data_IF_085186978794
#
_entry.id   IF_085186978794
#
_cell.length_a   1.000
_cell.length_b   1.000
_cell.length_c   1.000
_cell.angle_alpha   90.00
_cell.angle_beta   90.00
_cell.angle_gamma   90.00
#
_symmetry.space_group_name_H-M   'P 1'
#
loop_
_entity.id
_entity.type
_entity.pdbx_description
1 polymer ?
#
# COMPACT_ATOMS: atom_id res chain seq x y z
N UNK A 1 13.28 6.08 1.79
CA UNK A 1 12.80 4.65 2.01
C UNK A 1 11.83 5.68 3.42
N UNK A 2 12.23 6.36 4.64
CA UNK A 2 11.36 6.41 5.74
C UNK A 2 10.39 7.15 5.18
N UNK A 3 10.00 8.76 4.20
CA UNK A 3 8.84 9.30 4.58
C UNK A 3 7.79 8.38 3.41
N UNK A 4 8.42 7.79 2.41
CA UNK A 4 7.21 6.72 1.52
C UNK A 4 6.56 6.26 2.89
N UNK A 5 7.01 4.90 3.86
CA UNK A 5 6.22 4.24 4.41
C UNK A 5 5.76 5.16 5.71
N UNK A 6 5.94 5.82 6.63
CA UNK A 6 5.67 6.81 7.49
C UNK A 6 4.60 7.49 6.67
N UNK A 7 4.46 7.72 5.28
CA UNK A 7 3.10 8.36 4.87
C UNK A 7 2.15 7.09 4.13
N UNK A 8 2.36 6.05 3.92
CA UNK A 8 1.46 5.08 4.42
C UNK A 8 0.45 4.56 5.03
N UNK A 9 1.62 4.58 6.35
CA UNK A 9 1.32 4.68 7.73
C UNK A 9 0.15 5.55 8.59
N UNK A 10 0.59 6.77 7.93
CA UNK A 10 -0.21 8.03 8.10
C UNK A 10 -1.37 7.63 7.30
N UNK A 11 -1.73 7.47 6.45
CA UNK A 11 -2.80 7.12 5.34
C UNK A 11 -3.49 6.33 5.71
N UNK A 12 -2.87 5.35 6.07
CA UNK A 12 -3.71 4.10 7.21
C UNK A 12 -5.09 4.75 8.05
N UNK A 13 -3.86 5.31 9.19
CA UNK A 13 -4.84 6.21 10.50
C UNK A 13 -6.12 6.85 10.13
N UNK A 14 -5.80 8.03 8.82
CA UNK A 14 -6.64 8.75 8.34
C UNK A 14 -7.96 7.73 7.72
N UNK A 15 -7.44 6.95 7.10
CA UNK A 15 -8.51 5.90 6.27
C UNK A 15 -9.57 5.36 8.02
N UNK A 16 -8.83 5.16 8.33
CA UNK A 16 -9.84 4.15 9.83
C UNK A 16 -10.38 5.56 10.55
N UNK A 17 -9.61 6.71 10.89
CA UNK A 17 -10.09 7.62 11.58
C UNK A 17 -11.72 8.41 10.82
N UNK A 18 -11.84 7.96 9.30
CA UNK A 18 -12.80 7.98 8.99
C UNK A 18 -13.67 6.91 8.74
N UNK A 19 -13.44 6.08 9.39
CA UNK A 19 -14.46 4.87 9.66
C UNK A 19 -14.30 3.85 8.34
N UNK A 20 -13.32 3.56 7.54
CA UNK A 20 -13.30 3.00 6.18
C UNK A 20 -12.74 1.20 7.81
N UNK A 21 -13.10 0.29 7.93
CA UNK A 21 -12.71 -1.51 8.52
C UNK A 21 -11.56 -1.73 8.03
N UNK A 22 -10.69 -2.49 8.92
CA UNK A 22 -9.53 -2.80 8.24
C UNK A 22 -9.98 -3.47 7.18
N UNK A 23 -10.91 -5.15 6.92
CA UNK A 23 -10.94 -5.54 5.97
C UNK A 23 -11.23 -5.02 4.70
N UNK A 24 -11.19 -3.97 4.82
CA UNK A 24 -11.75 -3.50 3.10
C UNK A 24 -10.36 -2.32 3.11
N UNK A 25 -9.08 -2.24 4.13
CA UNK A 25 -7.87 -1.65 4.35
C UNK A 25 -6.88 -2.94 3.28
N UNK A 26 -6.21 -2.59 2.53
CA UNK A 26 -4.65 -3.53 2.32
C UNK A 26 -3.43 -2.98 1.83
N UNK A 27 -2.41 -3.22 2.43
CA UNK A 27 -1.45 -2.02 2.49
C UNK A 27 -0.32 -2.89 1.89
N UNK A 28 0.28 -2.01 1.16
CA UNK A 28 2.59 -2.61 1.33
C UNK A 28 3.14 -1.20 1.55
N UNK A 29 3.99 -2.55 2.04
CA UNK A 29 5.20 -0.85 2.91
C UNK A 29 6.28 -2.52 3.16
N UNK A 30 7.67 -1.61 3.14
CA UNK A 30 8.64 -2.81 3.55
C UNK A 30 8.70 -3.64 4.62
N UNK A 31 9.00 -2.24 5.47
CA UNK A 31 9.06 -2.64 6.82
C UNK A 31 10.20 -2.80 7.43
N UNK A 32 11.08 -2.16 6.87
CA UNK A 32 12.18 -2.05 7.65
C UNK A 32 12.65 -0.56 8.04
N UNK A 33 11.82 0.53 8.43
CA UNK A 33 12.02 2.03 9.15
C UNK A 33 12.07 1.75 10.36
N UNK A 34 10.92 1.40 11.04
CA UNK A 34 10.56 1.23 12.65
C UNK A 34 11.92 0.69 13.40
N UNK A 35 12.35 -0.34 13.10
CA UNK A 35 13.11 -1.19 13.38
C UNK A 35 14.91 -1.13 13.05
N UNK A 36 14.61 0.11 12.16
CA UNK A 36 16.10 0.44 11.34
C UNK A 36 17.16 0.80 12.51
N UNK A 37 18.57 0.37 12.44
CA UNK A 37 19.23 0.45 13.28
C UNK A 37 19.50 2.23 13.32
N UNK A 38 19.32 2.73 12.07
CA UNK A 38 19.35 4.17 11.73
C UNK A 38 18.28 5.10 12.35
N UNK A 39 16.92 4.77 12.89
CA UNK A 39 15.80 5.08 13.45
C UNK A 39 16.34 5.18 15.39
N UNK A 40 16.54 6.54 15.59
CA UNK A 40 16.91 6.76 16.95
C UNK A 40 15.86 6.83 17.64
N UNK A 41 14.77 6.66 17.22
CA UNK A 41 13.79 5.81 18.11
C UNK A 41 13.29 4.68 17.77
N UNK A 42 13.48 3.71 18.21
CA UNK A 42 13.21 2.19 17.84
C UNK A 42 11.41 1.93 18.24
N UNK A 43 10.58 1.49 17.20
CA UNK A 43 9.47 1.07 17.26
C UNK A 43 8.34 2.14 16.75
N UNK A 44 9.06 3.39 16.57
CA UNK A 44 8.35 4.72 16.52
C UNK A 44 8.76 5.11 15.44
N UNK A 45 7.69 5.55 14.19
CA UNK A 45 7.94 6.46 12.86
C UNK A 45 6.47 7.57 13.51
N UNK A 46 7.40 8.72 13.00
CA UNK A 46 6.51 10.31 12.76
C UNK A 46 6.50 10.60 11.02
N UNK A 47 5.13 11.14 10.53
CA UNK A 47 5.11 11.52 9.82
C UNK A 47 5.33 13.31 9.56
N UNK A 48 5.55 13.83 10.79
CA UNK A 48 5.39 15.54 10.86
C UNK A 48 6.33 15.80 11.92
N UNK A 49 7.16 16.91 11.70
CA UNK A 49 7.90 17.60 12.52
C UNK A 49 7.04 17.09 13.99
N UNK A 50 7.67 16.75 15.53
CA UNK A 50 6.62 16.34 16.47
C UNK A 50 5.59 15.83 16.36
N UNK A 51 5.26 14.98 15.03
CA UNK A 51 4.13 14.22 15.31
C UNK A 51 3.94 13.04 16.23
N UNK A 52 2.80 12.43 16.21
CA UNK A 52 2.60 11.22 16.74
C UNK A 52 2.93 9.86 16.06
N UNK A 53 3.12 8.63 16.51
CA UNK A 53 3.93 7.62 16.51
C UNK A 53 2.50 7.10 15.28
N UNK A 54 2.75 7.01 14.24
CA UNK A 54 1.87 6.47 12.79
C UNK A 54 2.27 5.02 12.71
N UNK A 55 3.40 4.26 12.96
CA UNK A 55 3.59 3.01 13.18
C UNK A 55 2.76 2.00 13.98
N UNK A 56 2.76 2.72 14.95
CA UNK A 56 1.75 1.74 16.17
C UNK A 56 0.01 1.57 15.82
N UNK A 57 -0.32 0.27 15.50
CA UNK A 57 -1.69 -0.41 15.46
C UNK A 57 -1.62 -0.03 13.77
N UNK A 58 -0.85 -0.11 13.00
CA UNK A 58 -0.90 -0.47 11.67
C UNK A 58 -1.20 -2.15 11.39
N UNK A 59 -1.63 -2.79 10.86
CA UNK A 59 -1.44 -4.04 10.89
C UNK A 59 -1.67 -4.72 10.34
N UNK A 60 -0.48 -5.92 10.64
CA UNK A 60 0.90 -6.73 9.76
C UNK A 60 0.28 -7.67 8.53
N UNK A 61 -1.48 -8.18 8.92
CA UNK A 61 -2.36 -9.39 9.19
C UNK A 61 -2.70 -8.60 7.60
N UNK A 62 -3.10 -7.54 7.05
CA UNK A 62 -4.12 -6.31 5.95
C UNK A 62 -2.97 -5.90 5.42
N UNK A 63 -1.06 -5.94 5.39
CA UNK A 63 -0.13 -5.54 4.51
C UNK A 63 0.88 -7.01 3.72
N UNK A 64 0.96 -6.55 2.90
CA UNK A 64 1.93 -7.40 1.87
C UNK A 64 2.95 -6.70 2.09
N UNK A 65 4.13 -7.20 2.83
CA UNK A 65 5.31 -6.75 3.50
C UNK A 65 6.78 -7.11 2.60
N UNK A 66 7.71 -6.40 2.60
CA UNK A 66 8.84 -6.47 2.06
C UNK A 66 9.45 -6.82 0.68
N UNK A 67 9.74 -8.51 0.36
CA UNK A 67 10.10 -8.41 -0.77
C UNK A 67 8.63 -9.10 -1.35
N UNK A 68 7.76 -8.93 -0.99
CA UNK A 68 6.60 -9.41 -1.47
C UNK A 68 5.58 -8.25 -2.47
N UNK A 69 5.94 -7.10 -1.97
CA UNK A 69 5.99 -6.03 -2.67
C UNK A 69 6.42 -6.08 -4.33
N UNK A 70 5.51 -6.54 -5.19
CA UNK A 70 5.51 -6.59 -6.78
C UNK A 70 4.88 -5.87 -7.41
N UNK A 71 5.04 -5.09 -8.70
CA UNK A 71 3.73 -4.73 -9.32
C UNK A 71 3.06 -6.23 -9.97
N UNK A 72 3.52 -6.96 -10.00
CA UNK A 72 2.12 -7.87 -10.71
C UNK A 72 1.74 -8.44 -9.41
N UNK A 73 1.92 -8.50 -8.25
CA UNK A 73 0.80 -8.98 -6.75
C UNK A 73 0.24 -7.62 -6.41
N UNK A 74 0.62 -6.22 -6.64
CA UNK A 74 0.03 -5.28 -6.73
C UNK A 74 -1.09 -5.27 -7.30
N UNK A 75 -0.88 -5.44 -9.22
CA UNK A 75 -1.91 -5.35 -9.80
C UNK A 75 -3.12 -6.54 -9.74
N UNK A 76 -2.62 -7.65 -9.35
CA UNK A 76 -3.38 -8.66 -8.87
C UNK A 76 -4.40 -8.38 -7.81
N UNK A 77 -4.06 -7.98 -6.64
CA UNK A 77 -4.40 -6.85 -5.31
C UNK A 77 -5.98 -6.60 -5.83
N UNK A 78 -5.47 -5.57 -7.31
CA UNK A 78 -6.54 -4.47 -7.92
C UNK A 78 -7.63 -5.25 -8.62
N UNK A 79 -7.40 -6.28 -9.41
CA UNK A 79 -8.14 -7.42 -10.30
C UNK A 79 -9.06 -8.12 -9.40
N UNK A 80 -8.90 -8.41 -7.75
CA UNK A 80 -9.40 -9.34 -7.66
C UNK A 80 -8.80 -10.78 -7.07
N UNK A 81 -7.22 -11.49 -7.81
CA UNK A 81 -6.94 -12.50 -8.65
C UNK A 81 -6.34 -12.93 -7.01
N UNK A 82 -6.98 -13.74 -6.61
CA UNK A 82 -7.02 -14.18 -5.38
C UNK A 82 -5.71 -15.19 -5.59
N UNK A 83 -5.67 -16.14 -7.00
CA UNK A 83 -4.54 -17.21 -7.01
C UNK A 83 -3.02 -16.57 -7.18
N UNK A 84 -3.37 -15.02 -7.53
CA UNK A 84 -1.95 -14.80 -7.73
C UNK A 84 -1.70 -13.93 -6.63
N UNK A 85 -2.28 -12.87 -5.72
CA UNK A 85 -1.96 -12.10 -4.60
C UNK A 85 -2.64 -13.24 -3.83
N UNK A 86 -3.13 -14.11 -3.47
CA UNK A 86 -3.66 -14.66 -1.45
C UNK A 86 -4.93 -13.60 -1.21
N UNK A 87 -4.96 -14.21 -0.19
CA UNK A 87 -6.29 -13.65 0.59
C UNK A 87 -6.60 -12.05 0.27
N UNK A 88 -5.29 -11.46 0.67
CA UNK A 88 -5.38 -9.84 0.04
C UNK A 88 -5.60 -9.32 -1.02
N UNK A 89 -6.58 -9.41 -1.46
CA UNK A 89 -7.33 -8.85 -2.93
C UNK A 89 -8.11 -7.98 -2.56
N UNK A 90 -8.88 -7.22 -3.67
CA UNK A 90 -9.48 -6.35 -3.79
C UNK A 90 -11.37 -6.93 -4.10
N UNK A 91 -11.77 -6.94 -2.96
CA UNK A 91 -13.18 -7.87 -3.38
C UNK A 91 -14.46 -6.71 -3.26
N UNK A 92 -14.45 -5.88 -4.29
CA UNK A 92 -15.28 -4.73 -4.51
C UNK A 92 -16.29 -5.11 -5.49
N UNK A 93 -17.60 -4.48 -5.62
CA UNK A 93 -18.07 -4.64 -5.89
C UNK A 93 -18.98 -3.39 -6.76
N UNK A 94 -19.90 -3.39 -7.74
CA UNK A 94 -20.44 -2.14 -8.94
C UNK A 94 -20.71 -1.21 -7.78
N UNK A 95 -20.78 -1.09 -6.73
CA UNK A 95 -21.59 0.11 -5.72
C UNK A 95 -20.51 0.28 -4.54
N UNK A 96 -19.44 -0.30 -4.91
CA UNK A 96 -17.83 0.15 -3.88
C UNK A 96 -17.71 1.27 -4.33
N UNK A 97 -16.85 2.18 -3.67
CA UNK A 97 -15.72 3.18 -3.78
C UNK A 97 -14.25 2.49 -3.11
N UNK A 98 -13.68 2.74 -4.11
CA UNK A 98 -11.65 2.12 -4.34
C UNK A 98 -11.43 3.45 -4.06
N UNK A 99 -10.34 3.66 -3.22
CA UNK A 99 -9.60 4.45 -2.96
C UNK A 99 -7.75 4.02 -3.18
N UNK A 100 -7.25 4.40 -4.24
CA UNK A 100 -5.57 3.89 -4.16
C UNK A 100 -4.65 4.92 -4.09
N UNK A 101 -3.99 4.78 -2.82
CA UNK A 101 -3.02 6.07 -2.76
C UNK A 101 -1.53 4.70 -2.61
N UNK A 102 -0.70 5.66 -3.88
CA UNK A 102 0.53 5.47 -4.25
C UNK A 102 1.88 6.25 -4.29
N UNK A 103 2.99 5.76 -2.99
CA UNK A 103 3.69 6.87 -2.92
C UNK A 103 5.36 6.38 -3.16
N UNK A 104 6.05 6.00 -4.26
CA UNK A 104 7.53 6.39 -4.17
C UNK A 104 7.96 7.26 -5.26
N UNK A 105 9.35 6.86 -5.88
CA UNK A 105 9.57 7.26 -7.21
C UNK A 105 9.34 7.07 -8.06
N UNK A 106 9.33 7.43 -9.13
CA UNK A 106 8.78 7.59 -10.48
C UNK A 106 9.53 7.81 -11.26
N UNK A 107 9.29 7.55 -12.84
CA UNK A 107 10.17 8.44 -14.01
C UNK A 107 8.54 8.53 -14.91
N UNK A 108 8.76 9.34 -16.11
CA UNK A 108 7.94 9.15 -17.09
C UNK A 108 7.49 7.65 -17.78
N UNK A 109 6.29 7.65 -17.25
CA UNK A 109 5.80 6.64 -17.71
C UNK A 109 6.58 5.16 -16.98
N UNK A 110 6.59 5.39 -15.76
CA UNK A 110 6.79 4.34 -14.91
C UNK A 110 6.72 4.38 -13.26
N UNK A 111 6.42 3.63 -12.24
CA UNK A 111 6.56 3.79 -10.91
C UNK A 111 7.30 2.83 -10.23
N UNK A 112 7.95 2.95 -9.51
CA UNK A 112 9.64 2.22 -9.16
C UNK A 112 8.77 1.80 -7.94
N UNK A 113 9.38 -0.03 -8.08
CA UNK A 113 8.42 -0.71 -6.28
C UNK A 113 9.96 -1.05 -5.82
N UNK A 114 10.23 -1.83 -4.66
CA UNK A 114 11.87 -1.56 -3.80
C UNK A 114 12.46 -2.84 -4.74
N UNK A 115 11.91 -3.41 -5.78
CA UNK A 115 13.08 -4.23 -6.37
C UNK A 115 12.60 -4.73 -7.74
N UNK A 116 11.72 -3.73 -8.13
CA UNK A 116 11.29 -3.82 -9.66
C UNK A 116 10.35 -2.36 -10.30
N UNK A 117 9.94 -2.21 -11.49
CA UNK A 117 9.26 -1.03 -11.73
C UNK A 117 8.12 -1.58 -12.38
N UNK A 118 7.16 -0.72 -12.01
CA UNK A 118 5.62 -0.61 -12.85
C UNK A 118 5.49 0.18 -14.08
N UNK A 119 5.04 -0.51 -14.77
CA UNK A 119 4.60 0.68 -16.33
C UNK A 119 3.34 1.02 -16.64
N UNK A 120 3.34 1.99 -16.16
CA UNK A 120 2.23 3.13 -16.97
C UNK A 120 0.74 2.26 -17.70
N UNK A 121 1.47 1.38 -18.56
CA UNK A 121 0.81 0.82 -19.32
C UNK A 121 -0.28 -0.53 -18.77
N UNK A 122 0.56 -1.42 -17.57
CA UNK A 122 0.08 -2.22 -16.69
C UNK A 122 -0.96 -1.48 -16.16
N UNK A 123 -0.26 -0.26 -15.09
CA UNK A 123 -1.80 -0.25 -14.21
C UNK A 123 -2.97 0.64 -15.21
N UNK A 124 -2.83 1.43 -16.09
CA UNK A 124 -3.83 1.81 -17.04
C UNK A 124 -4.87 0.56 -17.40
N UNK A 125 -3.99 -0.78 -18.05
CA UNK A 125 -4.52 -1.59 -18.46
C UNK A 125 -5.45 -2.28 -17.21
N UNK A 126 -4.79 -2.37 -16.13
CA UNK A 126 -5.68 -2.98 -14.91
C UNK A 126 -7.00 -2.09 -14.61
N UNK A 127 -6.76 -1.03 -14.51
CA UNK A 127 -8.17 0.08 -14.35
C UNK A 127 -9.28 -0.30 -15.17
N UNK A 128 -8.52 -0.10 -16.10
CA UNK A 128 -9.85 -0.71 -17.67
C UNK A 128 -10.04 -1.50 -17.56
N UNK A 129 -9.51 -2.68 -17.35
CA UNK A 129 -10.17 -3.65 -16.56
C UNK A 129 -10.95 -4.06 -15.67
N UNK A 130 -10.89 -3.58 -14.34
CA UNK A 130 -11.81 -3.34 -12.94
C UNK A 130 -12.64 -2.93 -13.98
N UNK A 131 -12.78 -1.73 -14.65
CA UNK A 131 -14.24 -0.73 -15.22
C UNK A 131 -15.12 -1.43 -15.79
N UNK A 132 -14.23 -2.67 -16.64
CA UNK A 132 -15.52 -3.41 -17.17
C UNK A 132 -15.69 -4.96 -15.99
N UNK A 133 -15.27 -5.46 -15.48
CA UNK A 133 -15.73 -6.55 -14.69
C UNK A 133 -16.40 -6.17 -13.45
N UNK A 134 -16.58 -4.83 -13.08
CA UNK A 134 -17.45 -4.34 -11.90
C UNK A 134 -18.52 -3.39 -12.24
#
# INVERSE_FOLDING_TARGET
>A
QYPKQADVYHAYHVVRANGIPDENIILFYYDDIANSKQNPTKGIVVNSPNGTDVYKGVPKDRAIIGKDITPERFLAVLKGDKQSAGDLVLNSGPNDHVFIYLIDHGSPGLIMFPRDEMYAEDLVGTLKQMHVDK
#
